data_IF_127909673583
#
_entry.id   IF_127909673583
#
_cell.length_a   1.000
_cell.length_b   1.000
_cell.length_c   1.000
_cell.angle_alpha   90.00
_cell.angle_beta   90.00
_cell.angle_gamma   90.00
#
_symmetry.space_group_name_H-M   'P 1'
#
loop_
_entity.id
_entity.type
_entity.pdbx_description
1 polymer ?
#
# COMPACT_ATOMS: atom_id res chain seq x y z
N UNK A 1 -0.82 -41.51 -32.74
CA UNK A 1 -0.85 -41.88 -31.69
C UNK A 1 -0.15 -41.14 -30.44
N UNK A 2 1.02 -40.62 -30.61
CA UNK A 2 1.69 -39.71 -29.72
C UNK A 2 0.99 -38.27 -29.48
N UNK A 3 0.44 -37.21 -30.47
CA UNK A 3 -0.52 -36.73 -29.64
C UNK A 3 -1.71 -36.68 -29.16
N UNK A 4 -2.08 -38.12 -28.84
CA UNK A 4 -3.48 -38.32 -28.10
C UNK A 4 -3.79 -38.33 -26.74
N UNK A 5 -1.95 -38.70 -26.08
CA UNK A 5 -1.73 -38.98 -25.16
C UNK A 5 -1.32 -37.44 -24.44
N UNK A 6 -0.73 -36.54 -24.94
CA UNK A 6 -0.01 -35.37 -25.04
C UNK A 6 -1.76 -34.53 -24.41
N UNK A 7 -2.80 -34.77 -25.35
CA UNK A 7 -4.22 -34.04 -25.07
C UNK A 7 -4.72 -34.74 -24.58
N UNK A 8 -4.93 -35.92 -24.04
CA UNK A 8 -5.39 -36.84 -22.56
C UNK A 8 -4.93 -36.29 -21.02
N UNK A 9 -3.20 -35.83 -21.43
CA UNK A 9 -2.94 -35.12 -20.24
C UNK A 9 -3.27 -33.87 -19.91
N UNK A 10 -3.35 -33.01 -20.86
CA UNK A 10 -4.17 -31.43 -20.92
C UNK A 10 -5.33 -31.51 -20.18
N UNK A 11 -6.01 -32.42 -20.81
CA UNK A 11 -7.47 -32.74 -20.27
C UNK A 11 -7.71 -33.39 -18.48
N UNK A 12 -7.16 -34.31 -18.02
CA UNK A 12 -6.77 -34.81 -16.69
C UNK A 12 -6.10 -33.47 -15.87
N UNK A 13 -5.08 -32.75 -16.44
CA UNK A 13 -4.67 -31.75 -15.44
C UNK A 13 -5.55 -30.34 -15.57
N UNK A 14 -6.76 -30.38 -16.43
CA UNK A 14 -7.88 -29.43 -16.13
C UNK A 14 -8.94 -29.95 -15.13
N UNK A 15 -8.88 -31.17 -15.51
CA UNK A 15 -10.39 -31.75 -14.76
C UNK A 15 -9.85 -31.83 -13.71
N UNK A 16 -8.58 -32.50 -13.02
CA UNK A 16 -8.24 -32.30 -11.57
C UNK A 16 -8.14 -30.87 -11.00
N UNK A 17 -7.97 -30.20 -11.64
CA UNK A 17 -8.41 -28.60 -11.27
C UNK A 17 -9.45 -27.98 -11.37
N UNK A 18 -10.61 -28.16 -12.26
CA UNK A 18 -11.91 -28.43 -11.87
C UNK A 18 -12.38 -28.82 -10.78
N UNK A 19 -12.18 -30.00 -10.24
CA UNK A 19 -12.93 -30.79 -9.34
C UNK A 19 -12.32 -30.24 -8.09
N UNK A 20 -11.13 -30.03 -7.69
CA UNK A 20 -10.68 -28.92 -6.75
C UNK A 20 -11.55 -27.78 -6.34
N UNK A 21 -12.08 -27.17 -7.11
CA UNK A 21 -12.49 -26.01 -7.10
C UNK A 21 -14.07 -26.06 -6.53
N UNK A 22 -14.97 -27.24 -6.81
CA UNK A 22 -16.18 -27.56 -6.42
C UNK A 22 -16.21 -28.07 -4.71
N UNK A 23 -15.23 -28.82 -4.78
CA UNK A 23 -15.96 -29.78 -3.19
C UNK A 23 -15.36 -28.79 -1.68
N UNK A 24 -14.42 -27.58 -1.79
CA UNK A 24 -14.48 -26.69 -1.08
C UNK A 24 -15.49 -25.31 -0.57
N UNK A 25 -16.41 -25.93 -0.81
CA UNK A 25 -18.21 -24.83 -0.78
C UNK A 25 -18.70 -24.70 0.33
N UNK A 26 -18.58 -25.82 1.19
CA UNK A 26 -19.75 -26.05 2.02
C UNK A 26 -19.25 -26.37 3.28
N UNK A 27 -17.73 -26.39 4.05
CA UNK A 27 -17.30 -26.02 5.17
C UNK A 27 -17.57 -24.75 5.95
N UNK A 28 -18.56 -24.65 6.41
CA UNK A 28 -19.01 -23.53 7.49
C UNK A 28 -18.13 -23.67 8.91
N UNK A 29 -16.56 -23.55 8.28
CA UNK A 29 -15.62 -23.17 9.52
C UNK A 29 -15.51 -22.14 9.82
N UNK A 30 -16.02 -21.09 10.78
CA UNK A 30 -15.83 -19.67 11.61
C UNK A 30 -14.35 -19.58 10.81
N UNK A 31 -13.79 -19.11 9.95
CA UNK A 31 -12.62 -19.10 10.16
C UNK A 31 -12.25 -17.39 11.01
N UNK A 32 -11.21 -18.04 11.51
CA UNK A 32 -10.84 -16.53 12.68
C UNK A 32 -9.57 -15.50 11.87
N UNK A 33 -10.78 -14.49 11.21
CA UNK A 33 -9.66 -13.56 10.76
C UNK A 33 -9.04 -12.91 11.67
N UNK A 34 -7.84 -13.10 11.14
CA UNK A 34 -6.68 -12.36 12.30
C UNK A 34 -7.16 -10.48 11.51
N UNK A 35 -7.34 -9.78 13.22
CA UNK A 35 -7.37 -8.05 12.71
C UNK A 35 -6.54 -7.64 13.04
N UNK A 36 -5.57 -7.26 12.08
CA UNK A 36 -4.25 -6.31 12.33
C UNK A 36 -4.50 -5.02 12.16
N UNK A 37 -3.84 -4.27 12.35
CA UNK A 37 -3.96 -2.69 12.54
C UNK A 37 -2.43 -2.03 11.76
N UNK A 38 -2.53 -1.36 11.08
CA UNK A 38 -1.97 -0.24 10.43
C UNK A 38 -1.50 0.90 10.92
N UNK A 39 -0.34 1.66 11.82
CA UNK A 39 -0.87 2.96 12.34
C UNK A 39 -0.10 4.08 11.26
N UNK A 40 -0.15 5.13 11.04
CA UNK A 40 0.21 6.30 10.30
C UNK A 40 0.38 7.35 11.08
N UNK A 41 1.72 8.21 11.66
CA UNK A 41 1.66 8.88 12.39
C UNK A 41 1.84 10.24 11.42
N UNK A 42 0.76 11.21 11.33
CA UNK A 42 0.66 12.23 10.47
C UNK A 42 1.70 13.30 10.74
N UNK A 43 2.48 13.45 12.27
CA UNK A 43 3.07 14.16 12.46
C UNK A 43 4.93 13.72 11.83
N UNK A 44 4.87 12.43 12.25
CA UNK A 44 6.07 11.85 11.73
C UNK A 44 6.61 11.28 10.03
N UNK A 45 5.19 11.19 9.56
CA UNK A 45 5.03 10.67 8.26
C UNK A 45 5.36 9.19 8.11
N UNK A 46 5.66 8.79 9.40
CA UNK A 46 6.04 7.04 9.57
C UNK A 46 4.67 6.33 9.36
N UNK A 47 5.26 4.54 8.83
CA UNK A 47 4.00 3.82 9.21
C UNK A 47 4.26 2.91 10.15
N UNK A 48 3.74 2.18 11.35
CA UNK A 48 3.91 1.41 12.22
C UNK A 48 3.26 0.47 12.26
N UNK A 49 3.62 -1.03 12.31
CA UNK A 49 2.77 -2.03 12.93
C UNK A 49 2.13 -2.68 11.27
N UNK A 50 3.11 -2.42 9.83
CA UNK A 50 2.73 -2.99 8.52
C UNK A 50 2.92 -4.17 8.88
N UNK A 51 1.96 -4.99 8.85
CA UNK A 51 1.58 -6.48 8.25
C UNK A 51 2.62 -7.27 7.32
N UNK A 52 3.86 -7.82 6.99
CA UNK A 52 4.41 -8.38 6.94
C UNK A 52 3.92 -10.00 6.32
N UNK A 53 2.40 -10.68 7.07
CA UNK A 53 2.31 -11.79 6.79
C UNK A 53 0.87 -11.54 6.18
N UNK A 54 -0.17 -10.91 5.93
CA UNK A 54 -1.46 -10.37 5.03
C UNK A 54 -1.67 -11.67 4.51
N UNK A 55 -2.54 -12.09 4.78
CA UNK A 55 -3.07 -13.25 3.70
C UNK A 55 -4.73 -12.73 3.04
N UNK A 56 -4.87 -13.30 1.73
CA UNK A 56 -6.60 -12.97 1.38
C UNK A 56 -7.52 -13.25 1.97
N UNK A 57 -8.02 -12.13 2.37
CA UNK A 57 -9.76 -12.09 3.31
C UNK A 57 -9.50 -11.87 4.57
N UNK A 58 -7.87 -11.71 5.25
CA UNK A 58 -8.05 -10.47 6.28
C UNK A 58 -7.65 -9.25 6.24
N UNK A 59 -8.52 -8.82 7.73
CA UNK A 59 -9.40 -7.51 7.94
C UNK A 59 -7.69 -7.03 8.28
N UNK A 60 -7.72 -5.84 7.82
CA UNK A 60 -7.23 -4.34 8.53
C UNK A 60 -7.65 -3.30 8.71
N UNK A 61 -7.16 -2.72 9.70
CA UNK A 61 -7.70 -1.32 10.30
C UNK A 61 -6.48 -0.45 9.99
N UNK A 62 -6.62 1.12 9.29
CA UNK A 62 -5.69 1.88 9.19
C UNK A 62 -6.31 2.87 10.12
N UNK A 63 -5.44 3.16 11.08
CA UNK A 63 -5.23 4.55 12.27
C UNK A 63 -4.52 5.21 11.90
N UNK A 64 -5.35 6.58 11.50
CA UNK A 64 -3.84 8.04 11.30
C UNK A 64 -4.27 8.69 12.67
N UNK A 65 -3.08 8.73 13.23
CA UNK A 65 -2.49 9.48 14.50
C UNK A 65 -2.31 10.60 14.23
N UNK A 66 -2.60 11.36 15.50
CA UNK A 66 -1.67 13.01 15.49
C UNK A 66 -2.63 13.81 14.43
N UNK A 67 -3.79 13.64 14.14
CA UNK A 67 -4.85 14.10 12.94
C UNK A 67 -5.75 14.85 13.46
N UNK A 68 -5.71 15.75 13.58
CA UNK A 68 -7.38 16.73 14.04
C UNK A 68 -7.99 16.93 13.23
N UNK A 69 -9.36 15.87 13.60
CA UNK A 69 -10.32 15.65 12.67
C UNK A 69 -11.04 16.73 12.31
N UNK A 70 -11.15 17.77 12.98
CA UNK A 70 -11.84 18.87 13.14
C UNK A 70 -11.29 19.68 11.67
N UNK A 71 -10.21 19.45 12.01
CA UNK A 71 -9.33 20.55 11.05
C UNK A 71 -8.65 19.92 9.43
N UNK A 72 -8.62 18.51 10.23
CA UNK A 72 -8.21 17.88 8.74
C UNK A 72 -9.26 16.64 8.22
N UNK A 73 -9.46 16.44 6.78
CA UNK A 73 -10.48 15.60 5.76
C UNK A 73 -9.20 14.52 6.29
N UNK A 74 -9.36 13.35 6.60
CA UNK A 74 -8.68 11.95 6.15
C UNK A 74 -9.49 10.99 5.03
N UNK A 75 -8.93 11.23 3.52
CA UNK A 75 -9.33 9.93 2.62
C UNK A 75 -8.84 9.15 2.62
N UNK A 76 -9.00 7.89 3.08
CA UNK A 76 -8.62 6.81 2.73
C UNK A 76 -9.19 5.96 0.93
N UNK A 77 -7.94 5.95 0.26
CA UNK A 77 -8.81 5.43 -0.99
C UNK A 77 -7.78 4.11 -0.94
N UNK A 78 -8.87 3.26 -1.05
CA UNK A 78 -8.30 1.85 -2.17
C UNK A 78 -9.12 1.67 -3.31
N UNK A 79 -8.69 0.42 -3.59
CA UNK A 79 -8.77 0.09 -4.89
C UNK A 79 -10.53 0.18 -5.14
N UNK A 80 -11.54 -0.75 -4.24
CA UNK A 80 -12.33 -0.74 -4.51
C UNK A 80 -13.73 0.08 -3.01
N UNK A 81 -12.76 1.33 -2.92
CA UNK A 81 -13.43 1.90 -1.60
C UNK A 81 -12.96 3.13 -1.66
N UNK A 82 -13.62 3.98 -1.21
CA UNK A 82 -13.19 5.53 -0.86
C UNK A 82 -13.75 5.71 0.51
N UNK A 83 -13.16 5.57 1.83
CA UNK A 83 -13.43 5.97 2.78
C UNK A 83 -12.86 7.47 3.47
N UNK A 84 -13.74 8.12 4.12
CA UNK A 84 -14.04 9.47 4.27
C UNK A 84 -14.09 9.72 5.90
N UNK A 85 -13.55 10.58 6.67
CA UNK A 85 -13.68 10.94 7.61
C UNK A 85 -15.30 11.88 7.55
N UNK A 86 -15.95 11.71 8.17
CA UNK A 86 -17.07 12.11 8.00
C UNK A 86 -16.83 13.38 9.52
N UNK A 87 -16.98 14.78 9.55
CA UNK A 87 -17.05 15.79 11.01
C UNK A 87 -18.15 15.27 11.59
N UNK A 88 -18.97 14.55 12.16
CA UNK A 88 -20.10 14.73 13.07
C UNK A 88 -20.42 16.78 13.26
N UNK A 89 -21.15 16.51 12.45
CA UNK A 89 -21.96 17.82 11.92
C UNK A 89 -21.76 18.97 13.29
N UNK A 90 -21.81 18.89 14.02
CA UNK A 90 -21.92 19.25 15.70
C UNK A 90 -20.78 21.14 15.49
N UNK A 91 -19.52 21.11 14.88
CA UNK A 91 -18.85 22.17 15.42
C UNK A 91 -19.07 23.06 14.40
N UNK A 92 -19.47 23.12 12.92
CA UNK A 92 -19.99 24.12 12.04
C UNK A 92 -20.86 25.03 12.93
N UNK A 93 -21.91 24.56 13.51
CA UNK A 93 -22.56 25.17 14.23
C UNK A 93 -21.99 26.41 15.54
N UNK A 94 -21.41 25.30 15.72
CA UNK A 94 -19.88 26.28 17.17
C UNK A 94 -19.31 27.40 16.96
N UNK A 95 -18.63 27.16 15.63
CA UNK A 95 -17.83 28.00 15.31
C UNK A 95 -17.98 29.41 14.60
N UNK A 96 -19.54 29.38 13.80
CA UNK A 96 -20.01 29.98 13.27
C UNK A 96 -20.89 30.82 14.13
N UNK A 97 -21.00 30.50 15.10
CA UNK A 97 -21.89 31.65 16.48
C UNK A 97 -20.91 31.74 16.89
N UNK A 98 -19.55 31.38 16.96
CA UNK A 98 -18.23 31.91 17.64
C UNK A 98 -17.84 33.04 16.88
N UNK A 99 -17.71 33.17 15.76
CA UNK A 99 -17.64 34.31 14.95
C UNK A 99 -18.42 35.45 14.51
N UNK A 100 -19.89 35.18 14.96
CA UNK A 100 -20.88 36.10 15.20
C UNK A 100 -21.02 36.58 16.63
N UNK A 101 -20.67 35.96 17.16
CA UNK A 101 -20.28 36.65 18.59
C UNK A 101 -18.76 37.98 18.96
N UNK A 102 -17.82 37.02 18.08
CA UNK A 102 -16.52 38.44 18.37
C UNK A 102 -17.03 39.22 17.36
N UNK A 103 -17.87 39.18 16.31
CA UNK A 103 -18.35 40.72 15.71
C UNK A 103 -19.27 41.69 16.56
N UNK A 104 -20.04 40.93 17.19
CA UNK A 104 -21.06 41.71 18.21
C UNK A 104 -20.42 41.77 19.48
N UNK A 105 -19.17 41.46 19.63
CA UNK A 105 -18.77 42.15 20.59
C UNK A 105 -18.15 44.34 20.38
N UNK A 106 -18.69 45.03 21.15
CA UNK A 106 -18.56 46.06 20.67
C UNK A 106 -17.18 46.67 20.93
N UNK A 107 -16.54 46.97 19.69
CA UNK A 107 -15.25 47.86 19.70
C UNK A 107 -15.06 49.03 20.30
N UNK A 108 -16.15 49.53 20.82
CA UNK A 108 -16.34 50.89 21.43
C UNK A 108 -16.72 51.24 22.99
N UNK A 109 -16.38 49.86 23.91
CA UNK A 109 -16.15 49.51 25.42
C UNK A 109 -15.50 51.50 26.12
N UNK A 110 -14.28 51.84 25.02
CA UNK A 110 -13.53 52.40 26.17
C UNK A 110 -14.43 54.14 25.69
N UNK A 111 -15.13 54.52 24.76
CA UNK A 111 -15.61 55.73 24.78
C UNK A 111 -17.00 56.51 25.71
N UNK A 112 -17.65 55.18 26.34
CA UNK A 112 -18.96 55.27 27.10
C UNK A 112 -18.74 55.70 29.04
N UNK A 113 -17.17 55.63 29.40
CA UNK A 113 -17.46 56.11 30.85
C UNK A 113 -17.33 57.38 30.95
N UNK A 114 -16.69 58.44 30.07
CA UNK A 114 -16.38 60.03 30.22
C UNK A 114 -17.24 60.58 30.45
N UNK A 115 -18.60 60.26 30.87
CA UNK A 115 -19.42 61.23 31.27
C UNK A 115 -20.45 61.22 32.37
N UNK A 116 -19.26 59.95 33.25
CA UNK A 116 -20.29 60.13 34.87
C UNK A 116 -19.10 60.17 35.77
N UNK A 117 -18.70 61.60 36.17
CA UNK A 117 -17.58 61.89 36.92
C UNK A 117 -17.82 61.55 38.51
N UNK A 118 -18.40 60.39 38.93
CA UNK A 118 -18.37 59.71 40.00
C UNK A 118 -16.99 59.03 40.17
N UNK A 119 -16.21 59.34 41.37
CA UNK A 119 -14.94 58.23 41.87
C UNK A 119 -15.24 56.93 41.98
N UNK A 120 -16.30 56.26 42.28
CA UNK A 120 -16.90 54.87 42.14
C UNK A 120 -16.67 54.76 40.71
N UNK A 121 -17.49 54.77 39.46
CA UNK A 121 -17.11 55.10 38.14
C UNK A 121 -15.58 54.53 37.98
N UNK A 122 -14.86 56.10 38.07
CA UNK A 122 -13.30 55.52 37.75
C UNK A 122 -12.45 54.38 38.49
N UNK A 123 -13.05 54.02 40.19
CA UNK A 123 -12.78 52.48 40.55
C UNK A 123 -13.09 51.31 39.91
N UNK A 124 -14.26 51.62 39.61
CA UNK A 124 -14.84 50.32 38.65
C UNK A 124 -14.22 49.99 37.29
N UNK A 125 -13.96 51.29 36.68
CA UNK A 125 -13.55 51.55 35.47
C UNK A 125 -12.12 50.62 35.40
N UNK A 126 -11.28 51.40 36.41
CA UNK A 126 -10.08 50.56 36.60
C UNK A 126 -9.25 49.41 36.96
N UNK A 127 -10.59 48.83 37.76
CA UNK A 127 -10.90 47.58 38.15
C UNK A 127 -11.37 46.81 36.77
N UNK A 128 -12.17 47.45 36.20
CA UNK A 128 -12.73 46.58 34.87
C UNK A 128 -11.20 46.47 33.56
N UNK A 129 -10.29 47.71 33.18
CA UNK A 129 -9.03 47.73 32.71
C UNK A 129 -8.07 46.64 33.49
N UNK A 130 -8.20 46.59 34.56
CA UNK A 130 -7.21 45.76 35.37
C UNK A 130 -7.54 44.22 34.85
N UNK A 131 -8.95 44.09 35.05
CA UNK A 131 -9.48 42.96 34.24
C UNK A 131 -9.60 42.86 32.94
N UNK A 132 -9.83 43.59 32.09
CA UNK A 132 -9.56 43.48 30.46
C UNK A 132 -8.23 43.25 30.40
N UNK A 133 -6.80 43.85 30.81
CA UNK A 133 -5.83 43.46 30.89
C UNK A 133 -5.07 42.65 31.48
N UNK A 134 -5.63 41.62 32.91
CA UNK A 134 -5.97 40.39 32.56
C UNK A 134 -6.17 39.22 32.14
N UNK A 135 -7.36 39.36 31.42
CA UNK A 135 -7.67 38.57 30.72
C UNK A 135 -7.20 38.72 28.95
N UNK A 136 -6.66 39.71 28.72
CA UNK A 136 -5.72 39.99 27.88
C UNK A 136 -4.44 39.66 27.74
N UNK A 137 -3.86 39.70 28.90
CA UNK A 137 -2.83 39.12 29.46
C UNK A 137 -2.85 37.47 29.51
N UNK A 138 -3.79 36.81 29.38
CA UNK A 138 -3.85 35.35 30.47
C UNK A 138 -4.07 35.07 28.79
N UNK A 139 -4.76 35.54 28.04
CA UNK A 139 -5.23 34.80 26.83
C UNK A 139 -4.02 34.95 25.62
N UNK A 140 -2.92 36.04 26.21
CA UNK A 140 -1.65 36.29 24.98
C UNK A 140 -0.81 35.70 25.51
N UNK A 141 -0.67 35.72 26.97
CA UNK A 141 0.44 34.03 27.27
C UNK A 141 -0.51 33.20 26.96
N UNK A 142 -1.61 32.35 27.07
CA UNK A 142 -2.05 31.30 26.65
C UNK A 142 -2.03 31.12 25.11
N UNK A 143 -2.10 31.92 24.13
CA UNK A 143 -1.68 32.01 23.10
C UNK A 143 -0.44 31.87 22.69
N UNK A 144 0.42 32.73 23.81
CA UNK A 144 2.08 32.55 23.24
C UNK A 144 2.74 30.90 23.32
N UNK A 145 2.20 30.75 24.49
CA UNK A 145 2.35 28.93 25.31
C UNK A 145 1.63 28.18 24.27
N UNK A 146 0.94 28.38 23.53
CA UNK A 146 0.41 27.57 22.36
C UNK A 146 0.55 27.41 21.92
N UNK A 147 1.23 28.46 21.19
CA UNK A 147 2.20 28.94 19.81
C UNK A 147 3.64 28.27 19.56
N UNK A 148 4.37 28.94 21.01
CA UNK A 148 5.39 28.29 20.99
C UNK A 148 5.48 26.56 21.25
N UNK A 149 4.59 25.85 21.68
CA UNK A 149 4.69 24.87 21.77
C UNK A 149 3.58 24.12 20.46
N UNK A 150 2.58 24.69 19.84
CA UNK A 150 2.25 24.23 17.77
C UNK A 150 3.84 24.31 17.16
N UNK A 151 4.77 25.37 17.67
CA UNK A 151 6.14 25.52 16.96
C UNK A 151 6.96 24.23 16.61
N UNK A 152 6.96 23.81 18.21
CA UNK A 152 7.76 22.83 18.47
C UNK A 152 7.66 21.69 17.95
N UNK A 153 6.37 20.80 17.16
CA UNK A 153 6.06 20.02 17.19
C UNK A 153 6.09 18.82 17.61
N UNK A 154 5.57 18.60 19.14
CA UNK A 154 5.38 17.99 20.26
C UNK A 154 4.26 18.23 21.27
N UNK A 155 3.46 17.48 20.28
CA UNK A 155 1.57 17.87 21.06
C UNK A 155 1.66 17.13 22.36
N UNK A 156 2.28 16.49 22.79
CA UNK A 156 2.51 15.49 23.66
C UNK A 156 2.68 16.18 24.99
N UNK A 157 3.57 17.33 24.84
CA UNK A 157 3.66 18.06 26.16
C UNK A 157 2.81 19.34 26.28
N UNK A 158 1.72 19.25 25.53
CA UNK A 158 1.19 19.88 25.78
C UNK A 158 0.22 19.76 27.82
N UNK A 159 1.08 19.97 28.52
CA UNK A 159 1.11 20.48 30.03
C UNK A 159 -0.72 21.03 30.09
N UNK A 160 -1.67 19.53 30.50
CA UNK A 160 -2.74 20.32 31.00
C UNK A 160 -2.66 21.62 31.75
N UNK A 161 -3.33 22.36 31.09
CA UNK A 161 -3.66 24.43 31.30
C UNK A 161 -3.70 24.23 33.17
N UNK A 162 -3.02 24.19 33.93
CA UNK A 162 -2.58 23.83 35.53
C UNK A 162 -4.33 24.10 35.83
N UNK A 163 -4.71 23.12 36.50
CA UNK A 163 -6.09 23.33 37.29
C UNK A 163 -5.79 24.54 38.04
N UNK A 164 -4.98 24.73 38.63
CA UNK A 164 -4.66 25.82 39.68
C UNK A 164 -5.38 26.95 39.14
N UNK A 165 -4.66 27.68 37.71
CA UNK A 165 -4.68 28.62 36.97
C UNK A 165 -6.22 28.50 36.39
N UNK A 166 -6.80 28.10 36.09
CA UNK A 166 -8.29 27.88 36.09
C UNK A 166 -9.13 28.26 37.36
N UNK A 167 -8.83 27.67 38.29
CA UNK A 167 -9.19 27.53 39.64
C UNK A 167 -9.90 29.04 39.77
N UNK A 168 -8.13 29.56 39.80
CA UNK A 168 -7.81 30.78 40.16
C UNK A 168 -8.48 32.07 39.46
N UNK A 169 -8.60 31.73 38.31
CA UNK A 169 -9.35 32.73 37.55
C UNK A 169 -11.06 32.93 37.91
N UNK A 170 -11.67 31.60 37.70
CA UNK A 170 -12.65 31.20 38.37
C UNK A 170 -12.96 31.91 39.76
N UNK A 171 -11.98 31.92 40.99
CA UNK A 171 -12.25 32.22 41.57
C UNK A 171 -12.01 34.10 41.66
N UNK A 172 -11.39 34.72 41.77
CA UNK A 172 -11.47 36.33 40.51
C UNK A 172 -12.94 36.60 40.09
N UNK A 173 -13.45 35.94 38.90
CA UNK A 173 -14.71 36.31 38.58
C UNK A 173 -15.62 36.16 39.73
N UNK A 174 -15.62 34.80 40.54
CA UNK A 174 -16.65 34.77 41.60
C UNK A 174 -16.58 36.23 42.29
N UNK A 175 -15.81 36.44 42.83
CA UNK A 175 -14.89 37.81 43.85
C UNK A 175 -15.81 39.14 43.32
N UNK A 176 -15.74 39.38 42.21
CA UNK A 176 -15.78 40.03 40.70
C UNK A 176 -17.69 40.06 41.15
N UNK A 177 -18.36 39.27 40.43
CA UNK A 177 -19.80 39.30 40.80
C UNK A 177 -20.25 39.19 42.35
N UNK A 178 -19.32 38.47 43.33
CA UNK A 178 -19.78 39.31 44.68
C UNK A 178 -19.81 40.46 44.78
N UNK A 179 -18.63 41.15 44.38
CA UNK A 179 -18.25 42.32 44.73
C UNK A 179 -20.08 43.55 43.71
N UNK A 180 -20.26 43.12 42.42
CA UNK A 180 -21.28 43.26 41.57
C UNK A 180 -22.44 43.19 42.12
N UNK A 181 -22.73 41.97 42.76
CA UNK A 181 -23.92 41.87 43.96
C UNK A 181 -24.13 42.81 44.84
N UNK A 182 -23.06 43.46 45.51
CA UNK A 182 -22.97 44.14 46.71
C UNK A 182 -23.57 45.74 46.15
N UNK A 183 -23.41 45.50 44.90
CA UNK A 183 -23.85 47.38 44.43
C UNK A 183 -24.72 47.42 43.15
N UNK A 184 -25.87 45.99 42.80
CA UNK A 184 -27.04 45.75 42.05
C UNK A 184 -27.93 46.79 42.19
N UNK A 185 -27.91 47.80 42.74
CA UNK A 185 -29.24 48.95 43.10
C UNK A 185 -28.61 50.31 42.59
N UNK A 186 -27.19 50.38 42.13
CA UNK A 186 -26.85 52.02 41.25
C UNK A 186 -27.07 51.46 39.86
N UNK A 187 -27.84 52.47 38.81
CA UNK A 187 -28.01 52.08 37.62
C UNK A 187 -26.21 51.47 36.59
N UNK A 188 -25.24 52.18 37.34
CA UNK A 188 -24.42 51.54 36.85
C UNK A 188 -23.88 49.67 37.07
N UNK A 189 -24.94 48.90 38.21
CA UNK A 189 -24.44 48.08 38.73
C UNK A 189 -25.47 46.93 37.70
N UNK A 190 -26.69 47.69 37.18
CA UNK A 190 -27.30 46.77 36.23
C UNK A 190 -27.15 47.25 34.81
N UNK A 191 -26.10 47.97 34.78
CA UNK A 191 -25.95 48.18 33.36
C UNK A 191 -24.61 46.91 32.79
N UNK A 192 -23.91 46.58 34.07
CA UNK A 192 -22.91 45.32 34.22
C UNK A 192 -23.63 44.52 34.07
N UNK A 193 -24.72 44.39 35.51
CA UNK A 193 -25.60 42.87 35.17
C UNK A 193 -26.33 42.61 34.37
N UNK A 194 -26.83 43.47 33.74
CA UNK A 194 -27.34 43.52 32.49
C UNK A 194 -26.35 42.75 31.13
N UNK A 195 -25.00 43.20 31.14
CA UNK A 195 -24.35 42.27 29.91
C UNK A 195 -23.35 41.44 31.14
N UNK A 196 -23.41 40.71 32.11
CA UNK A 196 -23.03 39.68 32.65
C UNK A 196 -23.99 38.58 32.42
N UNK A 197 -25.28 39.11 33.05
CA UNK A 197 -26.41 38.54 33.05
C UNK A 197 -27.10 38.07 31.13
N UNK A 198 -25.75 38.31 30.35
CA UNK A 198 -25.93 37.56 29.35
C UNK A 198 -25.45 36.39 30.01
N UNK A 199 -26.02 35.63 30.50
CA UNK A 199 -26.14 34.03 31.28
C UNK A 199 -25.16 33.35 29.89
N UNK A 200 -25.27 33.41 28.83
CA UNK A 200 -24.69 33.02 27.93
C UNK A 200 -23.23 32.77 27.89
N UNK A 201 -22.28 33.98 28.45
CA UNK A 201 -21.08 34.03 28.00
C UNK A 201 -20.30 33.28 29.09
N UNK A 202 -20.74 33.32 30.20
CA UNK A 202 -20.33 32.18 31.24
C UNK A 202 -20.25 30.69 31.17
N UNK A 203 -21.55 30.49 30.36
CA UNK A 203 -21.74 29.30 29.76
C UNK A 203 -21.05 28.41 28.61
N UNK A 204 -21.09 29.56 28.25
CA UNK A 204 -20.25 29.55 26.38
C UNK A 204 -18.83 29.46 26.76
N UNK A 205 -18.47 30.27 27.12
CA UNK A 205 -16.49 30.13 28.01
C UNK A 205 -16.85 28.53 28.53
N UNK A 206 -17.62 28.36 29.76
CA UNK A 206 -17.19 27.15 30.22
C UNK A 206 -17.79 25.74 29.43
N UNK A 207 -18.79 26.10 28.24
CA UNK A 207 -18.77 24.62 27.03
C UNK A 207 -17.31 24.93 26.35
N UNK A 208 -16.92 26.30 25.81
CA UNK A 208 -15.19 26.66 25.33
C UNK A 208 -13.98 25.96 25.93
N UNK A 209 -14.19 26.46 27.15
CA UNK A 209 -13.24 25.69 28.08
C UNK A 209 -13.34 23.81 28.26
N UNK A 210 -14.48 23.41 28.71
CA UNK A 210 -14.94 21.99 28.19
C UNK A 210 -14.50 21.70 26.67
N UNK A 211 -14.63 22.51 26.00
CA UNK A 211 -14.37 21.78 24.79
C UNK A 211 -12.96 21.48 24.37
N UNK A 212 -12.05 22.85 24.93
CA UNK A 212 -10.70 22.27 24.63
C UNK A 212 -10.20 21.55 26.07
N UNK A 213 -10.58 21.38 26.87
CA UNK A 213 -10.23 20.45 27.74
C UNK A 213 -10.39 18.87 27.44
N UNK A 214 -11.61 18.81 27.30
CA UNK A 214 -11.52 17.97 26.70
C UNK A 214 -12.02 17.26 25.21
N UNK A 215 -10.73 17.68 24.10
CA UNK A 215 -10.31 17.57 23.49
C UNK A 215 -9.66 15.80 23.90
N UNK A 216 -9.77 15.17 23.87
CA UNK A 216 -9.47 13.54 24.15
C UNK A 216 -8.61 13.41 23.26
N UNK A 217 -7.52 12.24 23.63
CA UNK A 217 -6.17 11.73 22.58
C UNK A 217 -7.25 11.29 21.34
N UNK A 218 -8.08 10.50 21.74
CA UNK A 218 -9.51 9.95 20.73
C UNK A 218 -9.96 10.58 19.76
N UNK A 219 -9.99 11.63 19.86
CA UNK A 219 -10.25 13.01 18.54
C UNK A 219 -8.79 13.02 17.54
N UNK A 220 -7.62 12.58 18.14
CA UNK A 220 -6.26 13.24 17.30
C UNK A 220 -6.52 11.81 16.10
N UNK A 221 -7.48 11.06 16.34
CA UNK A 221 -7.01 9.71 15.53
C UNK A 221 -8.04 9.03 14.52
N UNK A 222 -7.93 8.96 13.06
CA UNK A 222 -8.04 8.42 12.33
C UNK A 222 -9.02 7.26 12.29
N UNK A 223 -9.53 6.21 12.89
CA UNK A 223 -9.39 4.95 12.65
C UNK A 223 -11.00 4.38 11.84
N UNK A 224 -10.01 3.84 10.41
CA UNK A 224 -11.00 3.06 9.66
C UNK A 224 -11.72 1.74 10.24
N UNK A 225 -13.02 1.38 9.24
CA UNK A 225 -13.97 0.11 9.40
C UNK A 225 -12.49 -0.76 8.96
N UNK A 226 -12.46 -2.17 8.84
CA UNK A 226 -11.71 -3.06 8.68
C UNK A 226 -12.10 -3.10 7.17
N UNK A 227 -10.89 -3.38 6.55
CA UNK A 227 -10.73 -3.62 5.09
C UNK A 227 -10.38 -4.81 4.82
N UNK A 228 -11.07 -5.47 4.00
CA UNK A 228 -10.81 -6.92 3.40
C UNK A 228 -9.88 -6.95 2.68
N UNK A 229 -8.54 -7.66 3.27
CA UNK A 229 -7.55 -7.48 2.29
C UNK A 229 -7.71 -8.43 0.75
N UNK A 230 -7.75 -8.03 -0.81
CA UNK A 230 -8.45 -8.65 -1.46
C UNK A 230 -6.94 -8.61 -2.88
N UNK A 231 -6.61 -9.39 -3.54
CA UNK A 231 -5.58 -9.39 -4.32
C UNK A 231 -4.32 -9.57 -4.36
N UNK A 232 -3.24 -8.80 -4.45
CA UNK A 232 -1.72 -9.41 -4.36
C UNK A 232 -0.80 -8.06 -3.62
N UNK A 233 -1.72 -6.90 -3.47
CA UNK A 233 -1.56 -6.00 -2.53
C UNK A 233 -2.59 -5.50 -2.40
N UNK A 234 -2.66 -4.62 -0.54
CA UNK A 234 -4.07 -3.76 -0.49
C UNK A 234 -3.28 -2.45 -0.41
N UNK A 235 -3.22 -1.97 -1.53
CA UNK A 235 -3.23 -0.53 -1.98
C UNK A 235 -3.64 0.37 -1.09
N UNK A 236 -3.30 1.36 -0.65
CA UNK A 236 -3.87 2.50 0.51
C UNK A 236 -3.33 3.58 -0.33
N UNK A 237 -4.14 4.97 -0.14
CA UNK A 237 -3.77 5.98 -0.83
C UNK A 237 -4.30 6.80 0.47
N UNK A 238 -3.71 7.45 1.35
CA UNK A 238 -4.10 7.86 2.58
C UNK A 238 -4.02 9.54 2.59
N UNK A 239 -5.08 10.49 2.13
CA UNK A 239 -4.86 12.09 2.06
C UNK A 239 -5.44 12.79 3.37
N UNK A 240 -5.00 13.77 3.60
CA UNK A 240 -5.32 14.61 4.52
C UNK A 240 -5.09 15.53 4.31
N UNK A 241 -6.62 16.07 4.19
CA UNK A 241 -6.44 17.64 3.49
C UNK A 241 -7.28 18.65 4.67
N UNK A 242 -6.69 19.93 4.57
CA UNK A 242 -7.22 20.92 5.53
C UNK A 242 -8.58 21.20 4.94
N UNK A 243 -9.61 21.45 6.14
CA UNK A 243 -11.10 21.22 5.58
C UNK A 243 -11.30 23.34 5.16
N UNK A 244 -11.94 23.36 4.06
CA UNK A 244 -12.28 24.57 3.52
C UNK A 244 -13.15 24.70 4.58
N UNK A 245 -13.38 26.06 5.77
CA UNK A 245 -14.24 26.05 5.98
C UNK A 245 -15.23 27.69 5.14
N UNK A 246 -16.05 27.59 4.82
CA UNK A 246 -16.67 28.20 3.62
C UNK A 246 -16.70 29.77 4.54
N UNK A 247 -16.62 30.25 5.88
CA UNK A 247 -16.74 31.38 6.62
C UNK A 247 -15.79 31.72 6.92
N UNK A 248 -14.76 32.51 6.70
CA UNK A 248 -13.34 33.00 6.98
C UNK A 248 -13.38 32.87 8.06
N UNK A 249 -12.61 32.44 9.13
CA UNK A 249 -11.62 32.31 10.53
C UNK A 249 -10.75 32.84 10.21
N UNK A 250 -10.21 33.86 11.59
CA UNK A 250 -9.32 34.62 11.44
C UNK A 250 -8.23 34.40 11.92
N UNK A 251 -8.15 32.80 11.73
CA UNK A 251 -6.97 32.13 12.08
C UNK A 251 -6.91 31.41 10.84
N UNK A 252 -5.50 32.02 10.63
CA UNK A 252 -4.50 31.48 9.50
C UNK A 252 -3.57 30.92 9.87
N UNK A 253 -3.56 29.12 10.45
CA UNK A 253 -2.87 28.38 10.93
C UNK A 253 -2.91 27.76 9.25
N UNK A 254 -1.54 27.71 9.23
CA UNK A 254 -1.14 27.01 7.45
C UNK A 254 -0.99 25.64 7.90
N UNK A 255 -1.79 25.20 7.73
CA UNK A 255 -2.39 23.66 7.33
C UNK A 255 -2.28 23.39 5.97
N UNK A 256 -0.77 21.96 5.59
CA UNK A 256 -0.36 21.64 5.50
C UNK A 256 -1.37 20.58 4.51
N UNK A 257 -1.22 20.32 3.32
CA UNK A 257 -1.64 18.94 2.63
C UNK A 257 -0.73 17.83 2.77
N UNK A 258 -1.38 16.55 2.88
CA UNK A 258 -0.46 15.73 2.97
C UNK A 258 -1.04 14.34 2.28
N UNK A 259 0.01 13.36 1.62
CA UNK A 259 -0.67 12.51 1.32
C UNK A 259 0.01 11.08 0.67
N UNK A 260 0.31 10.17 1.44
CA UNK A 260 1.11 8.77 1.28
C UNK A 260 0.30 7.74 0.32
N UNK A 261 1.39 7.07 -0.46
CA UNK A 261 0.79 5.84 -0.76
C UNK A 261 1.26 4.44 -0.40
N UNK A 262 0.56 3.74 0.66
CA UNK A 262 1.45 2.41 0.76
C UNK A 262 0.79 1.23 -0.34
N UNK A 263 1.62 0.31 -0.19
CA UNK A 263 1.26 -1.45 -0.66
C UNK A 263 1.79 -2.48 -0.33
N UNK A 264 0.99 -2.86 0.94
CA UNK A 264 0.93 -3.82 1.75
C UNK A 264 0.77 -5.36 1.28
N UNK A 265 1.82 -6.24 1.04
CA UNK A 265 1.84 -7.36 0.21
C UNK A 265 1.11 -8.07 1.02
N UNK A 266 0.03 -9.29 0.01
CA UNK A 266 -0.68 -9.92 0.70
C UNK A 266 -0.61 -11.49 0.00
N UNK A 267 -0.15 -12.12 1.19
CA UNK A 267 0.81 -13.57 1.03
C UNK A 267 -0.95 -14.42 0.31
N UNK A 268 -0.73 -14.40 -0.76
CA UNK A 268 -1.72 -15.18 -1.76
C UNK A 268 -1.36 -16.58 -1.45
N UNK A 269 -1.85 -17.32 -1.37
CA UNK A 269 -1.45 -18.79 -0.83
C UNK A 269 -2.21 -19.31 -2.16
N UNK A 270 -2.53 -18.54 -3.46
CA UNK A 270 -3.07 -19.44 -4.60
C UNK A 270 -1.98 -19.49 -5.89
N UNK A 271 -2.04 -20.20 -5.93
CA UNK A 271 -0.98 -20.67 -7.57
C UNK A 271 -1.58 -19.51 -8.32
N UNK A 272 -0.95 -19.06 -9.20
CA UNK A 272 -1.29 -18.69 -10.04
C UNK A 272 -0.64 -19.19 -11.51
N UNK A 273 -1.49 -19.18 -12.66
CA UNK A 273 -1.42 -19.79 -13.57
C UNK A 273 -0.47 -18.67 -14.62
N UNK A 274 0.93 -18.62 -15.31
CA UNK A 274 0.70 -17.46 -16.18
C UNK A 274 1.63 -18.18 -17.48
N UNK A 275 1.79 -17.84 -18.42
CA UNK A 275 2.28 -18.16 -20.06
C UNK A 275 3.08 -17.03 -20.58
N UNK A 276 4.40 -18.06 -21.00
CA UNK A 276 5.99 -17.05 -21.52
C UNK A 276 6.12 -17.65 -22.43
N UNK A 277 6.80 -16.91 -22.86
CA UNK A 277 7.84 -17.53 -24.42
C UNK A 277 9.05 -16.90 -24.32
N UNK A 278 9.87 -17.32 -25.18
CA UNK A 278 11.61 -16.80 -24.48
C UNK A 278 12.33 -17.67 -25.31
N UNK A 279 13.73 -17.59 -24.93
CA UNK A 279 14.86 -18.30 -25.48
C UNK A 279 15.54 -19.23 -24.40
N UNK A 280 15.71 -20.45 -25.28
CA UNK A 280 16.28 -21.97 -23.92
C UNK A 280 17.58 -22.33 -24.36
N UNK A 281 18.25 -22.80 -23.30
CA UNK A 281 19.58 -23.39 -24.28
C UNK A 281 19.66 -25.08 -23.76
N UNK A 282 19.92 -25.73 -24.26
CA UNK A 282 19.54 -27.43 -23.87
C UNK A 282 21.33 -27.91 -23.88
N UNK A 283 21.34 -29.11 -23.22
CA UNK A 283 21.84 -30.47 -23.67
C UNK A 283 21.58 -31.41 -24.54
N UNK A 284 20.43 -31.13 -25.06
CA UNK A 284 19.35 -32.44 -25.89
C UNK A 284 19.39 -31.29 -26.95
N UNK A 285 20.68 -31.99 -28.29
CA UNK A 285 21.01 -31.97 -29.54
C UNK A 285 20.29 -33.19 -30.17
N UNK A 286 19.88 -32.87 -31.52
CA UNK A 286 19.76 -33.97 -32.23
C UNK A 286 21.13 -33.68 -33.48
N UNK A 287 22.05 -34.47 -32.97
CA UNK A 287 23.27 -34.67 -33.22
C UNK A 287 23.50 -35.64 -34.48
N UNK A 288 22.78 -36.19 -35.14
CA UNK A 288 22.75 -37.02 -35.89
C UNK A 288 23.19 -37.14 -37.34
N UNK A 289 23.44 -36.10 -37.51
CA UNK A 289 24.05 -35.53 -39.10
C UNK A 289 25.32 -36.23 -38.98
N UNK A 290 25.24 -37.37 -39.95
CA UNK A 290 26.73 -38.12 -40.63
C UNK A 290 26.31 -37.71 -41.73
N UNK A 291 27.88 -37.26 -42.27
CA UNK A 291 28.69 -37.00 -43.80
C UNK A 291 29.05 -38.21 -44.48
N UNK A 292 29.27 -38.74 -45.32
CA UNK A 292 30.14 -39.28 -45.92
C UNK A 292 31.36 -38.08 -46.46
N UNK A 293 32.52 -38.14 -45.65
CA UNK A 293 34.22 -37.24 -46.01
C UNK A 293 35.29 -38.08 -46.97
N UNK A 294 35.18 -37.59 -47.67
CA UNK A 294 36.29 -38.44 -48.64
C UNK A 294 37.61 -38.83 -47.56
N UNK A 295 38.24 -39.59 -47.77
CA UNK A 295 39.63 -40.26 -46.95
C UNK A 295 40.70 -40.52 -48.15
N UNK A 296 41.59 -39.72 -48.10
CA UNK A 296 42.96 -40.02 -49.31
C UNK A 296 43.95 -40.83 -48.44
N UNK A 297 44.61 -42.09 -48.83
CA UNK A 297 45.89 -42.45 -48.25
C UNK A 297 47.05 -42.39 -49.46
N UNK A 298 48.03 -41.12 -49.05
CA UNK A 298 48.86 -40.86 -50.07
C UNK A 298 48.06 -40.10 -51.24
N UNK A 299 48.20 -39.79 -52.41
CA UNK A 299 47.70 -39.12 -53.56
C UNK A 299 46.60 -39.83 -54.32
N UNK A 300 46.35 -40.77 -53.94
CA UNK A 300 44.33 -41.40 -53.99
C UNK A 300 43.51 -41.53 -53.24
N UNK A 301 42.35 -40.53 -53.73
CA UNK A 301 40.99 -40.79 -53.27
C UNK A 301 40.79 -42.64 -52.95
N UNK A 302 40.76 -43.12 -51.69
CA UNK A 302 40.84 -44.34 -51.63
C UNK A 302 39.43 -44.87 -50.70
N UNK A 303 38.52 -44.30 -50.28
CA UNK A 303 37.26 -44.47 -49.49
C UNK A 303 36.59 -43.18 -49.24
N UNK A 304 35.16 -43.02 -48.40
CA UNK A 304 34.37 -42.20 -47.50
C UNK A 304 34.44 -43.13 -46.57
N UNK A 305 34.79 -42.14 -45.53
CA UNK A 305 34.71 -42.39 -44.43
C UNK A 305 33.49 -41.59 -43.44
N UNK A 306 32.32 -42.21 -43.26
CA UNK A 306 31.22 -41.81 -42.33
C UNK A 306 32.03 -41.20 -41.16
N UNK A 307 31.69 -40.04 -41.15
CA UNK A 307 32.05 -38.78 -40.06
C UNK A 307 30.47 -37.81 -39.74
N UNK A 308 30.66 -37.63 -38.51
CA UNK A 308 29.60 -36.46 -37.50
C UNK A 308 30.19 -35.41 -38.86
N UNK A 309 28.93 -34.67 -39.07
CA UNK A 309 29.24 -33.33 -40.06
C UNK A 309 29.13 -32.54 -38.69
N UNK A 310 30.02 -31.52 -38.49
CA UNK A 310 30.50 -30.65 -37.52
C UNK A 310 29.46 -29.75 -37.63
N UNK A 311 28.23 -29.41 -37.30
CA UNK A 311 27.09 -28.86 -36.93
C UNK A 311 27.65 -27.90 -35.99
N UNK A 312 28.88 -27.26 -35.90
CA UNK A 312 29.28 -26.62 -34.48
C UNK A 312 29.25 -27.41 -33.79
N UNK A 313 30.62 -27.42 -32.67
CA UNK A 313 31.21 -28.03 -31.70
C UNK A 313 30.57 -27.59 -30.44
N UNK A 314 29.38 -27.14 -30.42
CA UNK A 314 28.42 -26.81 -29.04
C UNK A 314 27.70 -27.72 -28.66
N UNK A 315 28.42 -28.22 -27.11
CA UNK A 315 27.41 -29.40 -26.60
C UNK A 315 26.65 -29.00 -26.13
N UNK A 316 25.94 -27.96 -26.61
CA UNK A 316 24.54 -27.25 -26.53
C UNK A 316 23.96 -26.47 -27.72
N UNK A 317 21.91 -25.96 -27.43
CA UNK A 317 21.44 -26.19 -28.58
C UNK A 317 20.49 -25.01 -27.97
N UNK A 318 20.42 -23.87 -28.67
CA UNK A 318 19.91 -22.46 -28.53
C UNK A 318 18.18 -22.84 -29.52
N UNK A 319 17.06 -22.17 -28.39
CA UNK A 319 15.98 -22.60 -29.04
C UNK A 319 14.69 -21.49 -28.39
N UNK A 320 13.31 -21.56 -29.06
CA UNK A 320 12.10 -20.66 -28.80
C UNK A 320 11.75 -21.54 -27.94
N UNK A 321 10.96 -21.30 -26.79
CA UNK A 321 10.35 -22.17 -26.02
C UNK A 321 8.62 -21.21 -25.47
N UNK A 322 7.69 -22.07 -25.37
CA UNK A 322 6.39 -21.77 -25.00
C UNK A 322 6.10 -22.69 -23.60
N UNK A 323 5.85 -21.87 -22.66
CA UNK A 323 6.06 -22.09 -21.20
C UNK A 323 4.50 -21.90 -20.38
N UNK A 324 3.62 -22.86 -19.47
CA UNK A 324 2.90 -22.46 -18.67
C UNK A 324 3.51 -22.85 -16.93
N UNK A 325 3.28 -21.88 -16.46
CA UNK A 325 4.41 -21.44 -15.23
C UNK A 325 3.15 -21.87 -14.06
N UNK A 326 3.07 -22.41 -13.03
CA UNK A 326 2.63 -22.26 -11.86
C UNK A 326 3.42 -21.41 -10.33
N UNK A 327 2.78 -20.52 -10.33
CA UNK A 327 4.31 -19.85 -9.43
C UNK A 327 3.08 -18.94 -8.35
N UNK A 328 3.79 -18.68 -7.19
CA UNK A 328 3.54 -18.22 -5.97
C UNK A 328 4.23 -17.00 -5.58
N UNK A 329 3.42 -15.93 -5.18
CA UNK A 329 4.33 -14.87 -5.05
C UNK A 329 4.70 -14.98 -3.47
N UNK A 330 6.01 -15.04 -3.62
CA UNK A 330 7.19 -14.85 -2.85
C UNK A 330 7.43 -13.21 -1.94
N UNK A 331 7.33 -12.32 -2.77
CA UNK A 331 7.26 -10.76 -2.57
C UNK A 331 6.85 -9.96 -3.34
N UNK A 332 7.07 -8.24 -3.13
CA UNK A 332 6.73 -7.55 -4.37
C UNK A 332 6.52 -7.90 -5.60
N UNK A 333 8.10 -8.38 -5.83
CA UNK A 333 8.97 -7.97 -7.04
C UNK A 333 9.51 -9.55 -7.31
N UNK A 334 8.96 -10.39 -6.85
CA UNK A 334 9.21 -12.12 -6.84
C UNK A 334 8.20 -12.83 -6.68
N UNK A 335 8.41 -14.17 -7.62
CA UNK A 335 7.43 -15.42 -7.56
C UNK A 335 8.11 -16.49 -7.75
N UNK A 336 7.98 -17.58 -7.11
CA UNK A 336 8.13 -18.60 -7.79
C UNK A 336 7.67 -20.25 -7.79
N UNK A 337 8.31 -20.73 -8.61
CA UNK A 337 7.20 -22.16 -8.50
C UNK A 337 7.82 -22.93 -9.67
N UNK A 338 6.91 -24.09 -10.42
CA UNK A 338 7.19 -24.45 -11.67
C UNK A 338 6.82 -24.48 -12.66
N UNK A 339 7.42 -25.19 -13.75
CA UNK A 339 6.76 -24.81 -15.51
C UNK A 339 6.65 -26.08 -16.00
N UNK A 340 6.00 -25.75 -16.73
CA UNK A 340 5.57 -27.09 -18.51
C UNK A 340 5.66 -26.39 -19.71
N UNK A 341 6.26 -27.14 -20.88
CA UNK A 341 6.52 -26.04 -21.63
C UNK A 341 6.99 -26.87 -22.82
N UNK A 342 6.97 -26.47 -23.72
CA UNK A 342 7.74 -26.83 -25.18
C UNK A 342 8.28 -25.88 -25.46
N UNK A 343 9.60 -26.46 -26.38
CA UNK A 343 10.50 -26.12 -26.79
C UNK A 343 11.05 -26.32 -28.05
N UNK A 344 11.10 -25.29 -29.22
CA UNK A 344 11.56 -25.76 -30.45
C UNK A 344 13.38 -25.21 -30.79
N UNK A 345 14.49 -26.46 -30.94
CA UNK A 345 15.99 -25.70 -30.62
C UNK A 345 16.03 -25.38 -32.16
N UNK A 346 16.76 -24.21 -32.35
CA UNK A 346 17.09 -23.49 -33.64
C UNK A 346 18.24 -24.18 -33.94
N UNK A 347 17.78 -25.47 -34.48
CA UNK A 347 18.48 -26.41 -35.88
C UNK A 347 18.45 -27.01 -36.74
N UNK A 348 18.83 -26.91 -37.87
CA UNK A 348 18.35 -27.46 -39.41
C UNK A 348 17.24 -28.48 -39.15
N UNK A 349 17.30 -29.37 -38.20
CA UNK A 349 15.69 -30.58 -38.30
C UNK A 349 14.95 -29.85 -37.12
N UNK A 350 14.49 -29.14 -36.45
CA UNK A 350 14.03 -28.86 -35.73
C UNK A 350 12.95 -29.56 -35.19
N UNK A 351 13.14 -30.64 -33.62
CA UNK A 351 11.95 -31.27 -32.94
C UNK A 351 11.74 -30.53 -31.85
N UNK A 352 9.93 -30.76 -32.11
CA UNK A 352 9.53 -30.13 -30.48
C UNK A 352 9.97 -31.12 -29.43
N UNK A 353 10.49 -30.58 -28.09
CA UNK A 353 10.53 -31.28 -26.92
C UNK A 353 9.71 -30.53 -25.94
N UNK A 354 9.38 -31.64 -25.08
CA UNK A 354 8.76 -31.36 -23.57
C UNK A 354 9.69 -30.92 -22.36
N UNK A 355 9.33 -29.79 -21.65
CA UNK A 355 10.22 -29.35 -20.89
C UNK A 355 9.87 -29.25 -18.89
N UNK A 356 10.35 -29.35 -18.61
CA UNK A 356 9.23 -28.86 -16.94
C UNK A 356 10.66 -28.59 -15.64
N UNK A 357 10.05 -27.90 -14.81
CA UNK A 357 11.13 -27.64 -14.23
C UNK A 357 10.69 -27.01 -13.30
N UNK A 358 11.80 -26.44 -12.50
CA UNK A 358 11.54 -25.05 -11.38
C UNK A 358 11.54 -23.63 -12.51
N UNK A 359 10.71 -22.21 -11.98
CA UNK A 359 10.81 -20.83 -12.34
C UNK A 359 10.67 -19.60 -11.03
N UNK A 360 11.44 -19.28 -11.83
CA UNK A 360 11.71 -17.81 -10.99
C UNK A 360 11.27 -16.31 -11.58
N UNK A 361 10.31 -15.89 -11.25
CA UNK A 361 9.92 -14.58 -11.60
C UNK A 361 10.53 -13.55 -11.19
N UNK A 362 11.23 -12.30 -11.90
CA UNK A 362 11.27 -11.53 -11.04
C UNK A 362 10.61 -9.89 -11.69
N UNK A 363 10.57 -9.04 -11.13
CA UNK A 363 9.83 -7.70 -11.41
C UNK A 363 8.51 -7.95 -11.70
N UNK A 364 7.62 -6.22 -11.37
CA UNK A 364 6.44 -6.08 -11.56
C UNK A 364 5.58 -6.92 -12.75
N UNK A 365 4.76 -7.75 -12.16
CA UNK A 365 4.02 -8.58 -13.01
C UNK A 365 4.97 -9.71 -13.60
N UNK A 366 5.87 -9.98 -13.21
CA UNK A 366 7.07 -11.00 -13.76
C UNK A 366 7.98 -10.82 -14.92
N UNK A 367 7.95 -9.77 -15.35
CA UNK A 367 8.20 -9.70 -16.86
C UNK A 367 9.44 -10.40 -17.55
N UNK A 368 10.30 -10.77 -16.41
CA UNK A 368 11.16 -11.95 -16.73
C UNK A 368 11.17 -13.00 -15.97
N UNK A 369 10.90 -14.61 -16.12
CA UNK A 369 11.06 -15.16 -15.89
C UNK A 369 12.72 -16.41 -15.85
N UNK A 370 13.16 -16.72 -15.13
CA UNK A 370 14.56 -17.72 -15.47
C UNK A 370 13.84 -18.88 -14.86
N UNK A 371 14.07 -20.24 -15.86
CA UNK A 371 13.73 -21.60 -15.56
C UNK A 371 15.06 -22.45 -15.93
N UNK A 372 14.83 -23.46 -14.85
CA UNK A 372 15.60 -24.77 -14.50
C UNK A 372 15.04 -26.00 -14.72
N UNK A 373 15.59 -26.25 -15.56
CA UNK A 373 14.96 -28.08 -15.09
C UNK A 373 15.36 -29.21 -16.24
N UNK A 374 14.65 -30.17 -17.04
CA UNK A 374 14.59 -31.05 -17.50
C UNK A 374 13.97 -31.02 -18.95
N UNK A 375 14.54 -31.29 -20.16
CA UNK A 375 13.79 -31.02 -21.66
C UNK A 375 13.90 -32.64 -22.05
N UNK A 376 12.98 -32.85 -22.96
CA UNK A 376 12.87 -34.24 -23.47
C UNK A 376 12.54 -34.95 -24.81
N UNK A 377 12.78 -35.33 -25.90
CA UNK A 377 12.12 -35.52 -26.91
C UNK A 377 12.79 -36.89 -27.83
N UNK A 378 12.38 -36.72 -29.04
CA UNK A 378 13.24 -37.71 -30.04
C UNK A 378 14.23 -36.78 -30.63
N UNK A 379 14.95 -37.78 -30.58
CA UNK A 379 16.09 -37.02 -31.50
C UNK A 379 16.23 -38.57 -32.31
N UNK A 380 16.45 -38.05 -33.64
CA UNK A 380 17.24 -39.03 -34.88
C UNK A 380 18.82 -39.34 -34.27
N UNK A 381 19.19 -40.65 -34.73
CA UNK A 381 20.18 -41.08 -34.07
C UNK A 381 20.67 -42.08 -35.32
N UNK A 382 21.77 -42.30 -36.30
CA UNK A 382 21.72 -43.65 -36.51
C UNK A 382 21.59 -45.08 -36.11
N UNK A 383 20.68 -45.83 -37.03
CA UNK A 383 20.31 -47.26 -36.54
C UNK A 383 22.10 -48.07 -36.31
N UNK A 384 21.66 -48.34 -35.15
CA UNK A 384 23.34 -49.40 -34.55
C UNK A 384 24.05 -49.94 -35.47
N UNK A 385 23.78 -50.04 -36.76
CA UNK A 385 24.38 -51.20 -37.68
C UNK A 385 25.39 -50.35 -39.01
N UNK A 386 25.48 -49.14 -38.35
CA UNK A 386 26.70 -47.63 -38.74
C UNK A 386 27.80 -48.07 -38.42
N UNK A 387 29.05 -49.35 -38.74
CA UNK A 387 30.37 -49.49 -38.25
C UNK A 387 30.72 -47.91 -38.67
N UNK A 388 31.31 -47.31 -37.82
CA UNK A 388 32.03 -45.60 -37.96
C UNK A 388 33.07 -46.07 -38.77
N UNK A 389 33.50 -47.57 -38.82
CA UNK A 389 35.15 -47.65 -38.64
C UNK A 389 35.23 -48.46 -40.59
N UNK A 390 33.73 -48.42 -41.02
CA UNK A 390 34.00 -49.53 -42.34
C UNK A 390 34.22 -48.13 -43.66
N UNK A 391 34.54 -48.74 -44.77
CA UNK A 391 35.30 -47.75 -45.49
C UNK A 391 34.38 -48.15 -46.71
N UNK A 392 33.30 -46.92 -47.15
CA UNK A 392 32.74 -47.35 -48.30
C UNK A 392 33.12 -46.61 -49.84
N UNK A 393 33.04 -47.61 -50.61
CA UNK A 393 33.51 -47.63 -51.92
C UNK A 393 32.57 -46.41 -52.53
N UNK A 394 31.37 -46.27 -52.17
CA UNK A 394 30.48 -45.15 -53.02
C UNK A 394 30.05 -44.44 -52.19
N UNK A 395 29.58 -43.42 -52.56
CA UNK A 395 29.51 -41.90 -51.89
C UNK A 395 27.98 -42.21 -51.37
N UNK A 396 26.98 -42.99 -52.00
CA UNK A 396 25.33 -42.92 -51.83
C UNK A 396 24.86 -43.94 -51.38
N UNK A 397 25.78 -44.27 -49.70
CA UNK A 397 24.60 -45.38 -48.79
C UNK A 397 23.53 -44.41 -48.26
N UNK A 398 22.70 -45.03 -48.19
CA UNK A 398 21.31 -44.01 -47.61
C UNK A 398 21.49 -44.45 -45.96
N UNK A 399 22.21 -43.22 -45.31
CA UNK A 399 21.87 -43.47 -43.26
C UNK A 399 20.75 -43.61 -42.73
N UNK A 400 20.42 -44.76 -42.30
CA UNK A 400 18.80 -45.35 -41.53
C UNK A 400 18.78 -44.26 -40.46
N UNK A 401 18.10 -43.63 -40.10
CA UNK A 401 18.09 -43.04 -38.82
C UNK A 401 16.77 -43.64 -37.72
N UNK A 402 16.82 -43.79 -36.77
CA UNK A 402 16.01 -44.11 -35.50
C UNK A 402 15.98 -43.07 -34.74
N UNK A 403 14.28 -42.86 -34.17
CA UNK A 403 14.12 -41.85 -33.04
C UNK A 403 14.14 -42.50 -31.78
N UNK A 404 15.16 -41.58 -30.94
CA UNK A 404 15.60 -42.47 -29.61
C UNK A 404 15.14 -41.08 -29.29
N UNK A 405 14.77 -41.73 -27.60
CA UNK A 405 14.20 -40.95 -26.49
C UNK A 405 15.45 -40.19 -25.90
N UNK A 406 15.40 -38.87 -25.82
CA UNK A 406 16.92 -38.11 -25.18
C UNK A 406 16.20 -37.33 -24.45
N UNK A 407 17.13 -37.15 -22.88
CA UNK A 407 16.43 -36.64 -21.74
C UNK A 407 17.82 -35.97 -21.49
N UNK A 408 17.29 -34.48 -21.16
CA UNK A 408 18.77 -33.46 -20.72
C UNK A 408 18.49 -32.47 -19.96
N UNK A 409 19.53 -31.47 -19.47
CA UNK A 409 19.05 -30.21 -18.64
C UNK A 409 18.27 -29.06 -19.80
N UNK A 410 17.70 -28.11 -19.35
CA UNK A 410 17.06 -27.22 -20.08
C UNK A 410 17.62 -25.78 -18.94
N UNK A 411 18.23 -24.55 -19.63
CA UNK A 411 18.05 -23.24 -18.85
C UNK A 411 17.15 -22.23 -19.50
N UNK A 412 16.75 -21.34 -19.39
CA UNK A 412 15.75 -20.48 -20.34
C UNK A 412 15.78 -19.30 -19.33
N UNK A 413 15.31 -18.24 -20.22
CA UNK A 413 14.96 -16.78 -20.01
C UNK A 413 14.21 -16.69 -20.69
N UNK A 414 12.30 -16.21 -20.28
CA UNK A 414 11.23 -16.00 -20.77
C UNK A 414 10.51 -15.08 -20.53
N UNK A 415 10.01 -14.44 -20.99
CA UNK A 415 9.23 -13.23 -20.91
C UNK A 415 7.58 -13.64 -20.63
N UNK A 416 6.79 -13.23 -19.41
CA UNK A 416 5.60 -13.36 -19.18
C UNK A 416 4.29 -12.52 -20.34
N UNK A 417 3.90 -13.25 -21.21
CA UNK A 417 2.59 -12.77 -21.67
C UNK A 417 1.40 -12.63 -20.65
N UNK A 418 1.13 -13.66 -20.54
CA UNK A 418 -0.35 -13.36 -19.54
C UNK A 418 0.07 -14.08 -18.44
N UNK A 419 -0.88 -13.38 -16.98
CA UNK A 419 -1.17 -14.42 -15.91
C UNK A 419 -2.67 -14.33 -15.97
N UNK A 420 -3.50 -15.65 -15.62
CA UNK A 420 -4.79 -15.98 -15.26
C UNK A 420 -4.93 -15.48 -14.11
N UNK A 421 -6.04 -14.67 -13.53
CA UNK A 421 -5.95 -14.70 -12.25
C UNK A 421 -7.07 -15.55 -11.43
#
# INVERSE_FOLDING_TARGET
MKYRIILCLLILCYQSFCQTKIDSSNSKTKKNYKLDSVKYNFNTNEFENVPTNLKEGDKVKIIVTNVNRFLYEVKLNTKNRILQSNPNFILGGILTNLTEITKNLPSGIIWSFTLLNDDFCNRLSKQFDKLSSIEQDYFQKSLISIKSKITENDLTKIERIDENVLINNFVEIKKLEDSIKKYSDKDCGKAIKAKLDEAKFQEKFQNYTTFFINIDEGLFNFISPPIEAKGDFLELDIQITPRTFENKTPFIIPLENDSIKVAIPIKSNRWKLSFSTGFFITGVKDDSKYGYKPYSIGDSLSYFKLEKENNGDSKYSLGIASKAHFMRTINKNTKAGFYLGLGLPLQKNPNLFLSSGASIGLGKREQILFNFGYIGGNVKIPSSNLNQDFKFSKRDIPIEYVDKLKIGFVCSITFNVFTIK
#
